data_IF_952243077654
#
_entry.id   IF_952243077654
#
_cell.length_a   1.000
_cell.length_b   1.000
_cell.length_c   1.000
_cell.angle_alpha   90.00
_cell.angle_beta   90.00
_cell.angle_gamma   90.00
#
_symmetry.space_group_name_H-M   'P 1'
#
loop_
_entity.id
_entity.type
_entity.pdbx_description
1 polymer ?
#
# COMPACT_ATOMS: atom_id res chain seq x y z
N UNK A 1 -11.04 -10.24 -8.99
CA UNK A 1 -10.42 -10.55 -7.39
C UNK A 1 -11.21 -11.55 -6.45
N UNK A 2 -12.52 -11.11 -6.72
CA UNK A 2 -13.44 -11.73 -5.42
C UNK A 2 -13.99 -13.15 -5.96
N UNK A 3 -13.80 -13.47 -7.12
CA UNK A 3 -13.80 -14.59 -7.89
C UNK A 3 -13.00 -15.80 -7.12
N UNK A 4 -11.75 -15.29 -7.31
CA UNK A 4 -10.61 -15.67 -6.66
C UNK A 4 -10.95 -16.05 -5.24
N UNK A 5 -11.20 -15.39 -4.45
CA UNK A 5 -11.99 -15.40 -3.25
C UNK A 5 -12.27 -16.49 -2.66
N UNK A 6 -13.38 -16.62 -3.46
CA UNK A 6 -14.56 -17.42 -3.05
C UNK A 6 -14.10 -18.86 -3.48
N UNK A 7 -12.95 -18.95 -4.96
CA UNK A 7 -12.78 -20.31 -5.31
C UNK A 7 -11.65 -20.70 -3.97
N UNK A 8 -10.85 -20.05 -3.14
CA UNK A 8 -10.06 -20.57 -2.62
C UNK A 8 -11.01 -21.25 -1.34
N UNK A 9 -11.81 -20.54 -0.43
CA UNK A 9 -12.77 -20.51 0.15
C UNK A 9 -13.69 -21.94 -0.05
N UNK A 10 -13.93 -22.03 -1.28
CA UNK A 10 -14.66 -23.58 -1.61
C UNK A 10 -13.87 -24.60 -1.97
N UNK A 11 -12.26 -24.31 -2.26
CA UNK A 11 -11.45 -25.79 -2.79
C UNK A 11 -10.90 -25.98 -1.21
N UNK A 12 -10.63 -25.16 -0.24
CA UNK A 12 -10.25 -25.60 0.87
C UNK A 12 -11.75 -26.45 1.47
N UNK A 13 -12.81 -26.38 1.50
CA UNK A 13 -13.42 -27.77 1.63
C UNK A 13 -13.50 -27.95 3.65
N UNK A 14 -13.37 -26.84 3.73
CA UNK A 14 -13.57 -26.72 5.39
C UNK A 14 -11.93 -26.45 6.15
N UNK A 15 -10.70 -26.81 5.18
CA UNK A 15 -9.63 -26.97 6.18
C UNK A 15 -9.16 -25.14 6.31
N UNK A 16 -8.49 -24.90 6.88
CA UNK A 16 -7.87 -23.37 7.50
C UNK A 16 -7.35 -22.75 6.05
N UNK A 17 -8.20 -21.80 6.07
CA UNK A 17 -7.46 -21.02 4.96
C UNK A 17 -7.73 -19.07 5.46
N UNK A 18 -6.77 -18.37 4.65
CA UNK A 18 -6.62 -17.14 4.82
C UNK A 18 -6.94 -16.59 3.91
N UNK A 19 -7.51 -15.25 3.28
CA UNK A 19 -7.53 -14.90 2.32
C UNK A 19 -6.72 -12.87 2.85
N UNK A 20 -5.33 -12.43 2.70
CA UNK A 20 -4.98 -11.44 2.71
C UNK A 20 -5.34 -10.52 1.62
N UNK A 21 -5.91 -9.34 2.28
CA UNK A 21 -6.10 -8.21 1.44
C UNK A 21 -5.26 -6.81 1.46
N UNK A 22 -4.60 -6.60 0.61
CA UNK A 22 -3.96 -5.75 0.73
C UNK A 22 -3.23 -4.23 -0.88
N UNK A 23 -2.70 -3.13 0.10
CA UNK A 23 -3.33 -2.00 -1.41
C UNK A 23 -2.01 -1.41 -0.95
N UNK A 24 -1.83 -1.04 -2.38
CA UNK A 24 -0.85 0.20 -2.37
C UNK A 24 0.63 0.02 -1.96
N UNK A 25 1.28 -1.28 -2.78
CA UNK A 25 2.46 -2.25 -2.24
C UNK A 25 3.47 -1.27 -2.65
N UNK A 26 4.53 -1.17 -1.96
CA UNK A 26 5.70 -0.65 -2.64
C UNK A 26 7.27 -1.19 -1.90
N UNK A 27 8.02 -1.45 -2.11
CA UNK A 27 9.23 -2.14 -1.83
C UNK A 27 10.43 -2.37 -2.42
N UNK A 28 11.29 -2.92 -2.26
CA UNK A 28 13.19 -3.10 -2.89
C UNK A 28 12.17 -4.11 -3.90
N UNK A 29 12.93 -4.07 -5.31
CA UNK A 29 13.46 -4.54 -6.65
C UNK A 29 11.91 -4.76 -6.93
N UNK A 30 11.82 -4.27 -7.75
CA UNK A 30 10.44 -3.74 -9.01
C UNK A 30 9.96 -2.32 -8.56
N UNK A 31 9.06 -2.11 -9.87
CA UNK A 31 8.28 -1.07 -10.08
C UNK A 31 7.16 -0.94 -8.83
N UNK A 32 7.09 0.23 -8.19
CA UNK A 32 6.25 0.86 -7.56
C UNK A 32 6.30 2.18 -7.91
N UNK A 33 5.46 2.64 -7.09
CA UNK A 33 4.90 4.16 -6.75
C UNK A 33 5.95 5.14 -6.12
N UNK A 34 6.74 4.80 -4.82
CA UNK A 34 7.64 5.48 -4.20
C UNK A 34 8.75 5.30 -5.30
N UNK A 35 9.33 4.23 -5.90
CA UNK A 35 10.78 4.34 -7.00
C UNK A 35 10.48 4.83 -8.01
N UNK A 36 8.99 5.00 -8.67
CA UNK A 36 8.66 5.82 -9.64
C UNK A 36 8.75 7.46 -9.67
N UNK A 37 7.93 7.77 -8.20
CA UNK A 37 8.02 9.18 -7.71
C UNK A 37 9.32 9.93 -7.43
N UNK A 38 10.45 9.18 -6.81
CA UNK A 38 11.71 9.45 -6.58
C UNK A 38 12.38 9.72 -7.68
N UNK A 39 12.29 9.13 -9.08
CA UNK A 39 13.03 9.25 -10.32
C UNK A 39 12.63 10.44 -11.12
N UNK A 40 11.05 10.31 -11.08
CA UNK A 40 10.32 11.77 -11.18
C UNK A 40 10.76 12.86 -11.13
N UNK A 41 10.88 12.94 -9.43
CA UNK A 41 11.43 14.36 -8.83
C UNK A 41 12.65 14.94 -8.97
N UNK A 42 13.77 13.94 -10.12
CA UNK A 42 14.74 14.32 -10.68
C UNK A 42 14.91 14.54 -11.95
N UNK A 43 13.56 14.37 -12.61
CA UNK A 43 13.51 14.08 -14.17
C UNK A 43 12.71 15.28 -14.35
N UNK A 44 11.83 15.95 -13.69
CA UNK A 44 10.63 16.78 -14.01
C UNK A 44 10.88 17.75 -13.51
N UNK A 45 10.55 19.11 -13.80
CA UNK A 45 10.30 20.35 -13.26
C UNK A 45 8.78 20.49 -12.73
N UNK A 46 7.94 19.62 -12.76
CA UNK A 46 6.98 19.64 -11.49
C UNK A 46 6.47 18.27 -11.92
N UNK A 47 5.83 17.48 -10.44
CA UNK A 47 4.65 16.55 -10.88
C UNK A 47 3.75 16.59 -10.43
N UNK A 48 2.79 16.27 -11.17
CA UNK A 48 1.33 16.46 -11.08
C UNK A 48 0.34 14.84 -9.98
N UNK A 49 -0.03 15.02 -9.35
CA UNK A 49 -0.30 13.77 -8.50
C UNK A 49 -1.78 14.17 -7.95
N UNK A 50 -2.43 12.91 -8.30
CA UNK A 50 -4.06 12.71 -8.02
C UNK A 50 -4.49 12.96 -6.19
N UNK A 51 -5.21 13.91 -5.82
CA UNK A 51 -5.51 13.80 -4.84
C UNK A 51 -6.86 13.58 -3.98
N UNK A 52 -7.66 13.02 -5.33
CA UNK A 52 -9.04 12.62 -4.56
C UNK A 52 -9.00 10.99 -4.57
N UNK A 53 -8.09 10.02 -4.53
CA UNK A 53 -8.26 8.90 -4.45
C UNK A 53 -7.38 8.64 -3.16
N UNK A 54 -8.30 8.04 -2.41
CA UNK A 54 -8.04 7.56 -0.56
C UNK A 54 -7.59 5.83 -0.61
N UNK A 55 -6.31 5.67 -0.17
CA UNK A 55 -6.01 4.71 0.24
C UNK A 55 -4.98 4.43 1.73
N UNK A 56 -4.31 2.85 1.57
CA UNK A 56 -3.17 2.92 2.58
C UNK A 56 -2.00 2.46 1.46
N UNK A 57 -0.74 2.73 1.67
CA UNK A 57 0.34 2.63 1.35
C UNK A 57 0.95 1.61 1.89
N UNK A 58 1.36 0.29 1.77
CA UNK A 58 1.96 -0.57 2.43
C UNK A 58 3.42 -1.35 1.94
N UNK A 59 4.36 -1.00 3.14
CA UNK A 59 5.46 -1.44 2.80
C UNK A 59 5.37 -2.98 2.74
N UNK A 60 6.25 -3.46 1.86
CA UNK A 60 6.41 -4.93 1.75
C UNK A 60 6.98 -5.90 2.63
N UNK A 61 7.85 -5.28 3.28
CA UNK A 61 8.33 -5.70 4.58
C UNK A 61 7.55 -6.23 5.86
N UNK A 62 6.71 -4.86 6.50
CA UNK A 62 6.00 -5.10 6.88
C UNK A 62 4.74 -6.18 6.55
N UNK A 63 4.41 -6.11 5.51
CA UNK A 63 3.08 -7.00 5.29
C UNK A 63 4.24 -8.07 5.07
N UNK A 64 5.17 -8.64 4.94
CA UNK A 64 5.70 -9.83 4.98
C UNK A 64 5.48 -10.42 6.37
N UNK A 65 6.44 -9.65 6.96
CA UNK A 65 6.59 -10.06 8.37
C UNK A 65 4.90 -10.23 9.20
N UNK A 66 4.21 -9.50 9.18
CA UNK A 66 2.87 -9.66 9.46
C UNK A 66 2.16 -10.80 8.96
N UNK A 67 2.76 -11.71 7.98
CA UNK A 67 1.87 -12.69 7.41
C UNK A 67 2.95 -13.92 8.15
N UNK A 68 4.19 -13.84 8.13
CA UNK A 68 4.69 -14.82 9.32
C UNK A 68 4.14 -14.54 10.25
N UNK A 69 4.20 -13.75 11.13
CA UNK A 69 3.94 -13.80 12.12
C UNK A 69 2.40 -14.13 12.82
N UNK A 70 1.42 -14.17 11.78
CA UNK A 70 0.37 -14.34 12.29
C UNK A 70 -0.19 -15.63 11.63
N UNK A 71 -0.03 -15.90 10.33
CA UNK A 71 -0.44 -16.81 9.15
C UNK A 71 0.51 -18.23 9.06
N UNK A 72 1.75 -18.11 9.70
CA UNK A 72 2.58 -19.07 8.93
C UNK A 72 3.28 -19.72 10.33
N UNK A 73 3.35 -18.51 11.44
CA UNK A 73 4.13 -19.41 12.77
C UNK A 73 3.51 -18.18 13.99
N UNK A 74 1.77 -18.90 13.98
CA UNK A 74 1.29 -17.89 14.75
C UNK A 74 1.00 -18.43 15.81
N UNK A 75 1.27 -18.09 17.09
CA UNK A 75 0.97 -18.00 18.13
C UNK A 75 -0.26 -18.72 19.10
N UNK A 76 -1.05 -17.89 18.05
CA UNK A 76 -2.63 -18.82 18.09
C UNK A 76 -3.31 -18.71 16.77
N UNK A 77 -4.01 -20.29 16.77
CA UNK A 77 -4.84 -20.56 15.63
C UNK A 77 -5.54 -19.33 15.04
N UNK A 78 -5.92 -18.71 13.78
CA UNK A 78 -6.94 -17.46 13.41
C UNK A 78 -7.96 -18.43 12.82
N UNK A 79 -9.23 -17.84 13.08
CA UNK A 79 -10.26 -18.40 12.30
C UNK A 79 -9.83 -18.10 10.58
N UNK A 80 -10.26 -19.08 9.57
CA UNK A 80 -10.60 -19.01 8.46
C UNK A 80 -11.65 -17.79 7.97
N UNK A 81 -10.89 -17.17 7.16
CA UNK A 81 -11.56 -16.15 6.31
C UNK A 81 -10.69 -15.13 5.70
N UNK A 82 -11.11 -13.90 5.69
CA UNK A 82 -10.58 -12.66 4.98
C UNK A 82 -10.05 -12.12 6.50
N UNK A 83 -8.79 -11.06 5.91
CA UNK A 83 -7.94 -10.57 6.64
C UNK A 83 -7.55 -9.02 5.93
N UNK A 84 -7.73 -7.92 6.61
CA UNK A 84 -6.74 -6.76 5.59
C UNK A 84 -5.28 -6.51 6.29
N UNK A 85 -4.76 -6.19 5.33
CA UNK A 85 -3.36 -6.36 6.20
C UNK A 85 -2.36 -4.78 5.16
N UNK A 86 -2.50 -3.39 5.78
CA UNK A 86 -1.69 -2.71 5.39
C UNK A 86 -0.94 -1.67 6.56
N UNK A 87 0.17 -0.94 6.10
CA UNK A 87 -0.07 0.07 6.94
C UNK A 87 -1.08 0.86 8.06
N UNK A 88 -0.53 1.21 9.03
CA UNK A 88 -1.86 2.52 9.87
C UNK A 88 -1.95 3.97 9.01
N UNK A 89 -3.13 4.45 8.69
CA UNK A 89 -3.43 5.37 8.11
C UNK A 89 -4.01 5.41 6.58
N UNK A 90 -4.44 6.35 6.54
CA UNK A 90 -5.00 6.91 5.23
C UNK A 90 -4.18 8.12 4.65
N UNK A 91 -3.97 8.05 3.14
CA UNK A 91 -3.46 8.93 2.38
C UNK A 91 -3.92 9.43 1.30
N UNK A 92 -3.76 10.32 0.63
CA UNK A 92 -4.16 9.97 -1.01
C UNK A 92 -2.71 10.20 -2.05
N UNK A 93 -2.58 9.74 -3.19
CA UNK A 93 -1.63 9.58 -4.17
C UNK A 93 -0.64 10.86 -4.42
N UNK A 94 -1.37 12.46 -4.23
CA UNK A 94 -0.78 13.78 -3.96
C UNK A 94 -0.16 13.27 -2.77
N UNK A 95 -0.30 13.35 -1.49
CA UNK A 95 -0.14 13.40 0.30
C UNK A 95 1.28 12.43 -0.01
N UNK A 96 0.75 11.08 -0.57
CA UNK A 96 1.73 10.16 -0.24
C UNK A 96 3.29 10.42 -1.36
N UNK A 97 2.94 10.84 -2.84
CA UNK A 97 4.12 12.01 -3.06
C UNK A 97 5.16 13.08 -2.96
N UNK A 98 4.01 13.82 -1.98
CA UNK A 98 4.79 14.84 -1.23
C UNK A 98 5.58 14.66 -0.08
N UNK A 99 5.14 13.19 0.78
CA UNK A 99 5.69 12.87 2.13
C UNK A 99 7.39 12.62 1.64
N UNK A 100 7.41 11.40 0.16
CA UNK A 100 8.13 11.20 -0.98
C UNK A 100 9.36 12.14 -0.89
N UNK A 101 8.83 13.16 -1.93
CA UNK A 101 9.73 14.53 -1.68
C UNK A 101 10.13 15.14 -0.90
N UNK A 102 9.77 15.30 0.43
CA UNK A 102 10.14 15.56 1.58
C UNK A 102 10.81 14.48 2.26
N UNK A 103 10.88 13.31 2.38
CA UNK A 103 11.91 12.52 2.70
C UNK A 103 13.31 12.66 1.85
N UNK A 104 13.46 12.58 0.50
CA UNK A 104 13.92 13.01 -0.39
C UNK A 104 14.61 14.18 -0.53
N UNK A 105 14.57 15.23 0.26
CA UNK A 105 14.68 16.84 0.18
C UNK A 105 14.65 17.29 -0.82
N UNK A 106 13.99 16.81 -2.20
CA UNK A 106 13.56 17.18 -3.53
C UNK A 106 13.10 18.82 -3.72
N UNK A 107 13.43 19.36 -3.78
CA UNK A 107 12.70 20.83 -4.08
C UNK A 107 11.81 21.40 -5.65
N UNK A 108 11.96 19.78 -6.25
CA UNK A 108 11.07 19.76 -7.20
C UNK A 108 9.45 19.80 -7.05
N UNK A 109 8.39 20.84 -7.41
CA UNK A 109 7.04 21.03 -6.71
C UNK A 109 6.38 19.42 -7.15
N UNK A 110 5.45 19.69 -6.04
CA UNK A 110 4.15 18.02 -6.32
C UNK A 110 2.47 18.64 -6.07
N UNK A 111 2.15 18.91 -7.22
CA UNK A 111 0.72 19.81 -7.30
C UNK A 111 -0.22 18.89 -7.42
N UNK A 112 -0.94 19.33 -6.44
CA UNK A 112 -2.75 17.93 -6.51
C UNK A 112 -3.00 18.25 -8.15
N UNK A 113 -4.01 17.50 -8.30
CA UNK A 113 -4.92 17.31 -9.42
C UNK A 113 -6.13 16.57 -9.22
N UNK A 114 -7.23 16.75 -9.65
CA UNK A 114 -8.54 15.95 -9.67
C UNK A 114 -8.17 14.51 -10.68
N UNK A 115 -8.79 13.73 -10.34
CA UNK A 115 -8.86 12.30 -11.10
C UNK A 115 -9.40 12.46 -12.12
N UNK A 116 -10.25 13.72 -12.62
CA UNK A 116 -10.65 13.98 -14.33
C UNK A 116 -9.35 14.78 -15.36
N UNK A 117 -8.68 15.29 -14.49
CA UNK A 117 -7.50 15.62 -14.88
C UNK A 117 -6.33 14.70 -15.50
N UNK A 118 -6.72 13.13 -14.82
CA UNK A 118 -5.70 12.30 -15.22
C UNK A 118 -6.38 10.88 -16.14
N UNK A 119 -6.67 10.57 -16.87
CA UNK A 119 -7.66 10.33 -17.53
C UNK A 119 -6.89 8.97 -17.32
N UNK A 120 -7.49 7.61 -17.02
CA UNK A 120 -7.20 6.33 -16.98
C UNK A 120 -8.32 5.71 -17.69
N UNK A 121 -8.02 4.04 -18.48
CA UNK A 121 -8.89 3.92 -19.17
C UNK A 121 -9.66 2.80 -17.97
N UNK A 122 -9.39 2.54 -16.90
CA UNK A 122 -10.29 1.85 -15.71
C UNK A 122 -10.39 2.94 -14.44
N UNK A 123 -12.03 2.81 -14.45
CA UNK A 123 -12.30 3.74 -12.97
C UNK A 123 -11.67 3.38 -11.71
N UNK A 124 -11.34 4.26 -11.35
CA UNK A 124 -10.36 3.80 -9.91
C UNK A 124 -11.60 4.23 -8.84
N UNK A 125 -11.34 3.58 -7.70
CA UNK A 125 -12.45 4.44 -6.71
C UNK A 125 -11.93 5.08 -5.79
N UNK A 126 -12.69 6.13 -5.38
CA UNK A 126 -11.76 7.59 -4.50
C UNK A 126 -11.95 7.00 -3.01
N UNK A 127 -12.56 6.44 -2.69
CA UNK A 127 -11.76 5.59 -1.09
C UNK A 127 -11.68 3.77 -1.49
N UNK A 128 -10.81 3.58 -1.11
CA UNK A 128 -10.20 2.32 -1.42
C UNK A 128 -8.96 1.70 0.34
N UNK A 129 -9.63 2.76 1.22
CA UNK A 129 -8.60 2.17 2.06
C UNK A 129 -8.91 1.20 3.01
N UNK A 130 -8.06 -0.05 3.23
CA UNK A 130 -8.72 -1.09 4.10
C UNK A 130 -8.48 -1.03 5.61
N UNK A 131 -9.29 -1.47 6.25
CA UNK A 131 -9.44 -0.97 7.57
C UNK A 131 -8.74 -2.72 8.16
N UNK A 132 -7.84 -2.55 9.29
CA UNK A 132 -7.68 -4.15 9.81
C UNK A 132 -8.37 -3.85 10.99
N UNK A 133 -9.25 -4.97 11.33
CA UNK A 133 -10.14 -4.99 12.50
C UNK A 133 -9.86 -6.34 13.35
N UNK A 134 -9.42 -7.35 12.82
CA UNK A 134 -9.06 -8.46 13.16
C UNK A 134 -7.29 -8.76 13.83
N UNK A 135 -6.33 -7.96 13.74
CA UNK A 135 -5.08 -7.99 13.69
C UNK A 135 -4.61 -6.88 14.50
N UNK A 136 -3.10 -7.20 14.95
CA UNK A 136 -2.80 -6.13 15.17
C UNK A 136 -2.42 -5.13 14.27
N UNK A 137 -2.42 -3.87 15.04
CA UNK A 137 -2.22 -2.72 13.73
C UNK A 137 -0.74 -2.92 13.03
N UNK A 138 -0.57 -2.73 12.07
CA UNK A 138 0.79 -2.21 11.29
C UNK A 138 1.41 -0.98 11.63
N UNK A 139 2.31 -0.07 11.58
CA UNK A 139 3.19 0.61 11.76
C UNK A 139 1.99 2.00 10.95
N UNK A 140 2.23 3.25 11.33
CA UNK A 140 1.86 4.42 10.26
C UNK A 140 3.00 4.31 9.11
N UNK A 141 2.34 4.30 7.65
CA UNK A 141 2.17 4.42 6.82
C UNK A 141 3.92 5.58 6.28
N UNK A 142 3.75 6.40 7.07
CA UNK A 142 5.29 7.41 6.72
C UNK A 142 6.04 7.11 7.73
N UNK A 143 6.06 5.96 9.06
CA UNK A 143 6.98 5.27 9.04
C UNK A 143 7.89 4.27 8.80
N UNK A 144 6.50 3.33 8.04
CA UNK A 144 6.68 2.63 6.82
C UNK A 144 8.00 3.21 5.46
N UNK A 145 7.50 4.08 4.87
CA UNK A 145 7.64 4.93 3.74
C UNK A 145 9.33 5.51 4.39
N UNK A 146 9.89 5.80 5.78
CA UNK A 146 10.72 6.20 5.96
C UNK A 146 11.71 5.79 6.21
N UNK A 147 11.62 4.31 6.77
CA UNK A 147 12.55 3.31 7.10
C UNK A 147 12.47 2.74 5.74
N UNK A 148 11.57 2.53 4.65
CA UNK A 148 12.23 1.99 3.32
C UNK A 148 13.12 2.85 2.81
N UNK A 149 13.21 3.85 2.70
CA UNK A 149 13.70 4.92 2.08
C UNK A 149 15.28 5.33 2.44
N UNK A 150 15.44 4.89 3.90
CA UNK A 150 16.77 5.05 4.73
C UNK A 150 17.53 3.51 4.52
N UNK A 151 16.74 2.60 4.26
CA UNK A 151 17.28 0.93 3.79
C UNK A 151 17.72 0.85 2.50
N UNK A 152 16.99 1.30 1.98
CA UNK A 152 16.68 1.33 0.52
C UNK A 152 17.04 2.64 -0.19
N UNK A 153 18.01 3.24 -0.36
CA UNK A 153 18.00 4.67 -1.81
C UNK A 153 17.55 4.13 -3.25
N UNK A 154 16.52 4.82 -3.38
CA UNK A 154 16.05 4.25 -4.26
C UNK A 154 16.08 5.88 -5.37
#
# INVERSE_FOLDING_TARGET
KLAGEKAVAYAMGGAPYYVVRTSWLYGPNGKNFVATITRLLNEKPELKVVNDQFGSPTYTMDLALAVLQNFIFPRELLASGIYHLTNSGTTTWYEFAKEIATLKKSETPVIPIATEDYPLPAKRPQHSTLINTKLPKLRDWKAGLEHFLEKYPV
#
